data_IF_038163539575
#
_entry.id   IF_038163539575
#
_cell.length_a   1.000
_cell.length_b   1.000
_cell.length_c   1.000
_cell.angle_alpha   90.00
_cell.angle_beta   90.00
_cell.angle_gamma   90.00
#
_symmetry.space_group_name_H-M   'P 1'
#
loop_
_entity.id
_entity.type
_entity.pdbx_description
1 polymer ?
#
# COMPACT_ATOMS: atom_id res chain seq x y z
N UNK A 1 16.18 -20.77 -1.76
CA UNK A 1 14.73 -21.43 -1.57
C UNK A 1 14.66 -20.95 -0.36
N UNK A 2 13.81 -20.17 0.74
CA UNK A 2 13.66 -19.79 1.96
C UNK A 2 12.43 -20.42 2.69
N UNK A 3 11.46 -20.92 1.72
CA UNK A 3 10.53 -21.28 2.34
C UNK A 3 10.51 -23.16 2.81
N UNK A 4 10.73 -24.16 1.96
CA UNK A 4 10.57 -25.44 1.74
C UNK A 4 10.52 -25.95 3.38
N UNK A 5 11.06 -25.02 4.35
CA UNK A 5 10.90 -26.02 5.44
C UNK A 5 9.76 -25.35 6.34
N UNK A 6 8.57 -24.63 5.96
CA UNK A 6 7.70 -24.42 6.74
C UNK A 6 6.65 -25.60 6.97
N UNK A 7 6.53 -26.00 8.33
CA UNK A 7 5.40 -27.27 8.40
C UNK A 7 3.58 -26.50 8.29
N UNK A 8 3.61 -25.31 8.27
CA UNK A 8 2.30 -24.84 7.75
C UNK A 8 2.08 -23.41 7.22
N UNK A 9 1.27 -23.17 6.40
CA UNK A 9 1.55 -21.99 5.47
C UNK A 9 0.02 -21.01 5.61
N UNK A 10 -0.70 -20.34 6.06
CA UNK A 10 -2.02 -19.77 6.31
C UNK A 10 -2.09 -18.92 4.75
N UNK A 11 -3.28 -18.93 4.29
CA UNK A 11 -3.85 -18.39 2.93
C UNK A 11 -4.63 -17.32 3.00
N UNK A 12 -5.23 -16.73 2.25
CA UNK A 12 -6.32 -15.96 2.84
C UNK A 12 -7.66 -16.55 1.94
N UNK A 13 -7.60 -17.63 0.70
CA UNK A 13 -8.62 -18.18 0.45
C UNK A 13 -8.13 -19.62 0.02
N UNK A 14 -8.87 -20.78 -0.18
CA UNK A 14 -8.49 -22.05 -1.24
C UNK A 14 -7.86 -21.77 -2.54
N UNK A 15 -8.31 -20.78 -3.09
CA UNK A 15 -8.00 -20.13 -4.38
C UNK A 15 -6.63 -19.91 -4.83
N UNK A 16 -6.22 -19.70 -3.74
CA UNK A 16 -4.65 -19.20 -3.80
C UNK A 16 -3.57 -20.56 -3.33
N UNK A 17 -4.29 -21.54 -2.37
CA UNK A 17 -3.43 -22.50 -2.17
C UNK A 17 -2.32 -23.49 -2.84
N UNK A 18 -2.87 -23.52 -4.39
CA UNK A 18 -2.16 -23.86 -5.05
C UNK A 18 -0.65 -23.40 -5.65
N UNK A 19 -1.05 -22.12 -5.96
CA UNK A 19 -0.29 -20.55 -6.44
C UNK A 19 0.69 -21.07 -4.77
N UNK A 20 0.58 -20.43 -3.76
CA UNK A 20 1.50 -20.82 -2.96
C UNK A 20 2.54 -21.97 -2.31
N UNK A 21 2.05 -23.29 -2.85
CA UNK A 21 2.73 -24.25 -2.75
C UNK A 21 3.48 -24.52 -3.81
N UNK A 22 3.57 -23.98 -4.88
CA UNK A 22 4.14 -24.12 -6.18
C UNK A 22 5.17 -23.17 -5.65
N UNK A 23 4.82 -21.61 -5.45
CA UNK A 23 6.12 -20.55 -5.35
C UNK A 23 6.72 -20.50 -4.18
N UNK A 24 6.71 -21.84 -3.18
CA UNK A 24 7.34 -22.04 -2.00
C UNK A 24 7.79 -23.14 -2.31
N UNK A 25 7.51 -24.02 -3.10
CA UNK A 25 7.92 -25.55 -3.32
C UNK A 25 7.76 -26.42 -2.02
N UNK A 26 6.52 -26.56 -1.33
CA UNK A 26 6.30 -27.22 -0.99
C UNK A 26 4.65 -27.82 -1.20
N UNK A 27 4.55 -28.74 -0.38
CA UNK A 27 3.22 -29.74 -0.79
C UNK A 27 2.09 -29.03 -0.04
N UNK A 28 1.02 -28.66 -1.32
CA UNK A 28 -0.50 -28.05 -0.64
C UNK A 28 -1.10 -28.50 0.07
N UNK A 29 -0.73 -29.86 0.75
CA UNK A 29 -0.84 -29.88 2.43
C UNK A 29 -0.87 -29.19 3.72
N UNK A 30 0.29 -28.84 3.46
CA UNK A 30 0.60 -27.51 3.76
C UNK A 30 0.34 -26.08 4.27
N UNK A 31 -0.39 -25.96 2.94
CA UNK A 31 -1.09 -24.87 2.75
C UNK A 31 -2.87 -24.71 3.21
N UNK A 32 -2.93 -24.04 3.74
CA UNK A 32 -4.50 -23.57 4.17
C UNK A 32 -4.85 -22.47 4.23
N UNK A 33 -6.22 -22.59 4.15
CA UNK A 33 -7.24 -20.95 4.02
C UNK A 33 -7.64 -20.86 5.54
N UNK A 34 -6.54 -19.99 6.46
CA UNK A 34 -7.02 -20.17 7.45
C UNK A 34 -7.11 -18.17 8.00
N UNK A 35 -7.23 -17.53 6.87
CA UNK A 35 -7.15 -15.95 6.42
C UNK A 35 -5.49 -15.39 6.46
N UNK A 36 -5.79 -14.29 6.74
CA UNK A 36 -4.33 -13.36 6.70
C UNK A 36 -4.46 -12.88 7.96
N UNK A 37 -3.48 -13.43 9.27
CA UNK A 37 -3.38 -12.92 10.66
C UNK A 37 -3.46 -11.36 10.78
N UNK A 38 -2.38 -10.81 10.09
CA UNK A 38 -2.22 -9.46 9.80
C UNK A 38 -3.75 -8.61 9.85
N UNK A 39 -4.44 -8.93 8.99
CA UNK A 39 -5.94 -8.15 9.06
C UNK A 39 -6.93 -8.41 9.99
N UNK A 40 -6.67 -9.13 11.16
CA UNK A 40 -7.14 -9.05 12.74
C UNK A 40 -7.25 -7.64 13.46
N UNK A 41 -6.41 -6.83 13.06
CA UNK A 41 -6.48 -5.52 13.08
C UNK A 41 -7.08 -4.58 12.96
N UNK A 42 -7.70 -5.09 11.51
CA UNK A 42 -8.77 -3.97 10.79
C UNK A 42 -10.11 -4.09 11.29
N UNK A 43 -10.18 -5.50 12.10
CA UNK A 43 -11.78 -5.36 12.80
C UNK A 43 -12.03 -5.25 14.40
N UNK A 44 -10.70 -4.50 15.01
CA UNK A 44 -10.35 -4.28 16.04
C UNK A 44 -10.40 -2.82 16.18
N UNK A 45 -11.79 -2.68 17.01
CA UNK A 45 -12.13 -1.10 17.05
C UNK A 45 -11.37 -0.43 18.02
N UNK A 46 -10.58 -1.09 19.17
CA UNK A 46 -10.10 -0.35 20.44
C UNK A 46 -8.35 0.16 19.48
N UNK A 47 -8.14 -0.69 18.72
CA UNK A 47 -6.80 -0.50 17.86
C UNK A 47 -6.78 0.49 17.17
N UNK A 48 -8.17 0.73 16.31
CA UNK A 48 -8.47 1.28 15.48
C UNK A 48 -8.96 2.89 15.91
N UNK A 49 -9.12 3.12 17.09
CA UNK A 49 -9.94 4.37 17.78
C UNK A 49 -8.44 4.78 18.23
N UNK A 50 -7.66 3.80 18.95
CA UNK A 50 -6.17 4.54 19.61
C UNK A 50 -5.47 4.97 18.55
N UNK A 51 -5.08 4.47 16.95
CA UNK A 51 -3.97 4.58 16.70
C UNK A 51 -4.38 5.86 15.61
N UNK A 52 -6.17 6.24 15.13
CA UNK A 52 -6.87 7.21 14.58
C UNK A 52 -6.22 8.62 15.33
N UNK A 53 -6.08 8.21 16.92
CA UNK A 53 -6.03 9.40 18.16
C UNK A 53 -4.27 9.70 18.36
N UNK A 54 -3.45 8.56 17.97
CA UNK A 54 -2.01 8.51 18.14
C UNK A 54 -1.85 9.33 16.77
N UNK A 55 -2.65 9.29 15.51
CA UNK A 55 -1.65 9.50 14.22
C UNK A 55 -2.50 11.03 14.09
N UNK A 56 -3.38 11.40 14.69
CA UNK A 56 -3.61 12.76 14.29
C UNK A 56 -3.61 13.67 15.60
N UNK A 57 -2.82 13.02 16.75
CA UNK A 57 -1.82 13.58 18.05
C UNK A 57 -0.43 14.14 17.19
N UNK A 58 0.11 13.44 16.54
CA UNK A 58 1.48 13.23 15.90
C UNK A 58 1.43 14.60 14.33
N UNK A 59 0.29 14.20 13.89
CA UNK A 59 -0.05 15.04 12.36
C UNK A 59 -1.43 15.67 12.92
N UNK A 60 -1.80 16.69 13.62
CA UNK A 60 -3.06 17.31 13.85
C UNK A 60 -3.87 17.66 12.41
N UNK A 61 -2.85 18.47 11.24
CA UNK A 61 -3.92 18.55 9.90
C UNK A 61 -4.22 17.69 9.31
N UNK A 62 -4.24 16.21 9.96
CA UNK A 62 -4.95 15.15 9.15
C UNK A 62 -6.43 14.77 9.74
N UNK A 63 -6.85 15.47 10.61
CA UNK A 63 -7.94 15.34 11.86
C UNK A 63 -9.09 16.11 10.88
N UNK A 64 -8.80 17.07 10.81
CA UNK A 64 -9.83 18.43 9.62
C UNK A 64 -9.94 18.50 8.21
N UNK A 65 -8.87 17.03 7.75
CA UNK A 65 -8.76 17.86 6.27
C UNK A 65 -9.25 16.48 5.48
N UNK A 66 -9.66 16.25 4.55
CA UNK A 66 -9.03 15.14 3.67
C UNK A 66 -8.13 14.31 3.18
N UNK A 67 -7.69 13.34 3.35
CA UNK A 67 -6.62 12.53 3.73
C UNK A 67 -6.67 11.57 2.00
N UNK A 68 -5.61 12.16 1.48
CA UNK A 68 -5.59 11.02 0.24
C UNK A 68 -4.18 10.60 0.52
N UNK A 69 -3.98 8.97 0.55
CA UNK A 69 -2.95 8.33 0.62
C UNK A 69 -2.08 7.59 -0.92
N UNK A 70 -1.33 8.33 -1.39
CA UNK A 70 -0.67 7.50 -2.54
C UNK A 70 0.73 6.43 -1.97
N UNK A 71 0.43 5.76 -2.27
CA UNK A 71 1.25 4.14 -2.22
C UNK A 71 1.84 3.20 -2.76
N UNK A 72 2.31 3.88 -3.80
CA UNK A 72 2.56 2.95 -5.33
C UNK A 72 3.85 2.03 -5.23
N UNK A 73 3.03 1.19 -5.97
CA UNK A 73 4.83 -0.24 -5.55
C UNK A 73 5.95 0.19 -6.30
N UNK A 74 6.71 -0.04 -5.83
CA UNK A 74 8.29 0.23 -6.83
C UNK A 74 8.74 -0.99 -7.76
N UNK A 75 9.45 -0.03 -8.58
CA UNK A 75 10.05 -0.90 -9.68
C UNK A 75 11.36 -1.81 -9.31
N UNK A 76 11.57 -2.31 -10.24
CA UNK A 76 13.30 -2.92 -10.46
C UNK A 76 13.58 -4.64 -8.99
N UNK A 77 14.18 -4.68 -9.40
CA UNK A 77 15.02 -5.98 -8.41
C UNK A 77 15.29 -5.77 -7.28
N UNK A 78 13.76 -5.98 -5.88
CA UNK A 78 14.23 -5.72 -4.78
C UNK A 78 14.90 -4.61 -4.28
N UNK A 79 15.72 -4.45 -2.90
CA UNK A 79 16.21 -3.64 -2.25
C UNK A 79 17.35 -3.31 -2.75
N UNK A 80 17.87 -3.54 -3.68
CA UNK A 80 19.64 -3.02 -4.59
C UNK A 80 19.06 -1.53 -5.34
N UNK A 81 17.90 -1.75 -6.04
CA UNK A 81 17.83 -1.36 -7.32
C UNK A 81 16.09 -0.67 -7.50
N UNK A 82 15.53 -0.95 -6.39
CA UNK A 82 14.00 -0.20 -5.86
C UNK A 82 13.99 1.67 -6.51
N UNK A 83 12.85 1.22 -6.91
CA UNK A 83 12.89 2.63 -7.45
C UNK A 83 11.30 3.15 -7.65
N UNK A 84 11.02 4.40 -7.88
CA UNK A 84 9.76 4.57 -8.54
C UNK A 84 9.93 6.28 -9.25
N UNK A 85 9.69 5.95 -10.63
CA UNK A 85 9.47 6.54 -11.60
C UNK A 85 8.90 8.16 -11.14
N UNK A 86 9.73 9.16 -10.65
CA UNK A 86 8.79 10.10 -9.67
C UNK A 86 8.07 11.02 -10.69
N UNK A 87 8.57 11.08 -12.08
CA UNK A 87 8.29 11.69 -12.88
C UNK A 87 6.81 11.75 -13.61
N UNK A 88 6.11 10.56 -13.13
CA UNK A 88 4.81 9.95 -13.23
C UNK A 88 3.76 10.65 -12.57
N UNK A 89 4.16 10.36 -11.34
CA UNK A 89 2.91 11.24 -10.31
C UNK A 89 3.84 12.78 -9.77
N UNK A 90 3.19 13.96 -10.68
CA UNK A 90 3.67 15.40 -10.04
C UNK A 90 2.88 15.73 -8.99
N UNK A 91 3.40 15.70 -8.07
CA UNK A 91 2.69 16.07 -6.94
C UNK A 91 2.42 17.76 -6.86
N UNK A 92 3.19 18.41 -7.17
CA UNK A 92 2.36 19.72 -7.48
C UNK A 92 1.20 20.19 -8.38
N UNK A 93 1.65 19.63 -9.09
CA UNK A 93 0.40 19.83 -10.54
C UNK A 93 -1.21 18.78 -9.54
N UNK A 94 -0.56 17.88 -9.46
CA UNK A 94 -2.25 17.52 -8.39
C UNK A 94 -2.32 17.90 -7.27
N UNK A 95 -2.16 18.68 -6.18
CA UNK A 95 -2.05 19.36 -5.31
C UNK A 95 -2.64 20.59 -5.71
N UNK A 96 -2.21 21.55 -6.77
CA UNK A 96 -3.07 22.56 -7.40
C UNK A 96 -4.23 22.18 -7.96
N UNK A 97 -4.75 20.96 -8.17
CA UNK A 97 -6.45 20.59 -8.61
C UNK A 97 -7.30 20.07 -7.05
N UNK A 98 -6.55 19.98 -6.21
CA UNK A 98 -7.31 19.64 -4.63
C UNK A 98 -8.01 20.77 -4.18
N UNK A 99 -8.90 20.74 -3.06
CA UNK A 99 -9.39 21.52 -2.69
C UNK A 99 -8.72 21.72 -1.68
N UNK A 100 -9.04 23.26 -0.97
CA UNK A 100 -7.86 23.32 0.03
C UNK A 100 -7.87 22.51 1.18
N UNK A 101 -9.05 22.00 1.91
CA UNK A 101 -8.82 20.62 2.72
C UNK A 101 -8.37 19.64 2.33
N UNK A 102 -7.44 19.45 1.31
CA UNK A 102 -7.09 18.18 1.04
C UNK A 102 -5.75 18.27 1.55
N UNK A 103 -5.27 17.03 2.40
CA UNK A 103 -3.65 16.20 2.36
C UNK A 103 -3.38 15.43 1.83
N UNK A 104 -2.41 15.27 0.85
CA UNK A 104 -1.31 13.68 0.50
C UNK A 104 -0.53 13.82 1.11
N UNK A 105 -0.35 12.33 1.89
CA UNK A 105 0.23 11.80 2.22
C UNK A 105 1.20 10.79 1.31
N UNK A 106 2.44 10.74 0.63
CA UNK A 106 3.26 10.07 0.15
C UNK A 106 3.61 8.96 0.62
N UNK A 107 3.62 7.48 0.80
CA UNK A 107 4.04 6.68 1.24
C UNK A 107 4.64 5.73 0.25
N UNK A 108 5.90 6.01 -0.10
CA UNK A 108 6.89 4.89 -0.76
C UNK A 108 7.40 3.87 -0.34
N UNK A 109 7.48 2.53 -1.03
CA UNK A 109 7.94 1.88 -0.12
C UNK A 109 8.96 2.06 0.24
N UNK A 110 9.40 1.20 1.53
CA UNK A 110 10.72 1.29 2.20
C UNK A 110 12.08 0.93 1.39
N UNK A 111 11.82 0.13 0.60
CA UNK A 111 13.10 0.36 -0.65
C UNK A 111 13.55 1.66 -1.46
N UNK A 112 12.59 2.37 -1.64
CA UNK A 112 13.01 3.48 -2.71
C UNK A 112 13.14 4.50 -1.48
N UNK A 113 14.09 5.16 -1.94
CA UNK A 113 15.20 6.40 -1.38
C UNK A 113 14.82 7.57 -2.11
N UNK A 114 14.53 7.68 -3.23
CA UNK A 114 13.99 8.77 -3.64
C UNK A 114 13.23 9.18 -2.95
N UNK A 115 13.25 10.66 -3.29
CA UNK A 115 11.92 11.51 -2.69
C UNK A 115 11.24 12.40 -3.74
N UNK A 116 9.67 12.48 -3.87
CA UNK A 116 9.35 13.44 -4.52
C UNK A 116 9.77 15.25 -4.10
N UNK A 117 9.95 16.02 -5.32
CA UNK A 117 10.15 17.49 -5.03
C UNK A 117 8.80 17.79 -4.65
N UNK A 118 8.22 18.74 -4.04
CA UNK A 118 7.30 19.33 -3.17
C UNK A 118 7.32 20.88 -2.88
N UNK A 119 7.12 22.12 -3.85
CA UNK A 119 6.89 23.26 -3.76
C UNK A 119 6.52 23.67 -2.35
N UNK A 120 7.22 24.89 -2.16
CA UNK A 120 7.04 25.48 -0.69
C UNK A 120 5.66 25.90 -0.43
N UNK A 121 4.98 25.94 -1.30
CA UNK A 121 3.45 26.30 -1.31
C UNK A 121 2.56 25.26 -0.76
N UNK A 122 3.12 24.18 -0.87
CA UNK A 122 2.31 22.61 -0.64
C UNK A 122 2.82 21.99 0.58
N UNK A 123 4.04 22.27 1.05
CA UNK A 123 5.02 21.29 2.41
C UNK A 123 3.81 21.28 3.58
N UNK A 124 2.91 22.09 3.81
CA UNK A 124 1.87 22.27 5.08
C UNK A 124 1.24 21.10 4.82
N UNK A 125 0.44 20.40 3.37
CA UNK A 125 -0.68 19.81 3.02
C UNK A 125 0.10 18.28 1.79
N UNK A 126 1.27 18.64 2.13
CA UNK A 126 1.87 16.99 1.60
C UNK A 126 3.21 16.50 2.61
N UNK A 127 2.42 15.59 3.46
CA UNK A 127 3.65 14.49 4.23
C UNK A 127 4.39 13.47 3.83
N UNK A 128 5.46 13.32 3.65
CA UNK A 128 6.40 12.06 3.31
C UNK A 128 6.62 11.60 4.44
N UNK A 129 5.50 10.42 4.31
CA UNK A 129 5.83 9.58 5.48
C UNK A 129 5.94 7.97 5.21
N UNK A 130 6.87 7.92 4.43
CA UNK A 130 7.24 6.79 3.34
C UNK A 130 8.87 5.92 4.84
N UNK A 131 9.05 6.68 5.85
CA UNK A 131 9.55 5.76 6.29
C UNK A 131 9.10 5.60 7.92
N UNK A 132 8.40 6.20 8.46
CA UNK A 132 7.62 7.05 9.86
C UNK A 132 6.35 5.88 10.15
N UNK A 133 5.36 5.53 9.37
CA UNK A 133 4.12 5.21 9.27
C UNK A 133 3.67 3.85 9.12
N UNK A 134 3.31 2.92 9.02
CA UNK A 134 2.64 1.74 8.87
C UNK A 134 1.80 2.16 7.99
N UNK A 135 1.39 1.39 6.69
CA UNK A 135 0.60 1.31 5.57
C UNK A 135 -0.70 1.41 5.96
N UNK A 136 -0.93 0.53 6.60
CA UNK A 136 -2.24 -0.21 7.43
C UNK A 136 -2.79 0.82 8.46
N UNK A 137 -2.12 1.16 9.22
CA UNK A 137 -2.92 2.49 9.98
C UNK A 137 -2.63 3.90 9.22
N UNK A 138 -2.24 4.27 8.31
CA UNK A 138 -2.45 5.11 7.74
C UNK A 138 -3.46 5.31 6.57
N UNK A 139 -4.02 4.27 6.13
CA UNK A 139 -5.38 3.84 5.52
C UNK A 139 -6.53 3.72 6.52
N UNK A 140 -6.37 3.74 7.92
CA UNK A 140 -7.64 3.99 9.22
C UNK A 140 -7.80 5.46 9.32
N UNK A 141 -7.00 6.36 8.48
CA UNK A 141 -7.38 7.85 8.69
C UNK A 141 -7.30 8.41 6.92
N UNK A 142 -7.87 7.38 6.19
CA UNK A 142 -7.61 8.13 4.60
C UNK A 142 -8.82 8.30 4.17
N UNK A 143 -9.16 9.10 3.16
CA UNK A 143 -10.59 9.17 2.40
C UNK A 143 -10.11 8.74 1.35
N UNK A 144 -9.07 8.50 0.44
CA UNK A 144 -8.53 7.82 -0.82
C UNK A 144 -7.62 7.07 -0.52
N UNK A 145 -7.28 6.18 -1.37
CA UNK A 145 -6.36 5.36 -1.53
C UNK A 145 -6.00 5.30 -2.90
N UNK A 146 -4.80 5.93 -3.62
CA UNK A 146 -4.06 6.12 -4.70
C UNK A 146 -2.97 5.09 -4.72
N UNK A 147 -3.00 4.04 -5.58
CA UNK A 147 -1.78 2.92 -5.58
C UNK A 147 -2.02 2.15 -7.10
N UNK A 148 -1.02 1.29 -7.44
CA UNK A 148 -1.45 0.45 -8.52
C UNK A 148 -1.06 -0.82 -8.65
N UNK A 149 0.01 -1.67 -8.25
CA UNK A 149 0.16 -2.92 -8.13
C UNK A 149 -0.06 -3.39 -6.76
N UNK A 150 -0.33 -2.79 -6.01
CA UNK A 150 0.06 -3.36 -4.44
C UNK A 150 -0.79 -4.37 -3.82
N UNK A 151 -0.48 -5.10 -2.84
CA UNK A 151 -1.17 -6.52 -2.55
C UNK A 151 -1.84 -5.20 -0.96
N UNK A 152 -1.58 -4.08 -0.84
CA UNK A 152 -2.38 -3.60 -0.11
C UNK A 152 -3.98 -2.99 -0.17
N UNK A 153 -4.20 -3.28 -1.37
CA UNK A 153 -5.51 -3.18 -1.53
C UNK A 153 -6.51 -4.19 -1.11
N UNK A 154 -6.21 -5.32 -1.11
CA UNK A 154 -7.21 -5.93 -0.04
C UNK A 154 -7.28 -5.59 1.48
N UNK A 155 -6.55 -5.39 1.98
CA UNK A 155 -6.85 -4.57 3.38
C UNK A 155 -7.34 -3.51 3.10
N UNK A 156 -7.20 -2.61 2.22
CA UNK A 156 -8.29 -1.04 1.87
C UNK A 156 -9.54 -1.92 2.10
N UNK A 157 -9.64 -2.96 1.06
CA UNK A 157 -11.11 -3.00 0.81
C UNK A 157 -11.91 -3.90 1.92
N UNK A 158 -11.03 -4.20 3.14
CA UNK A 158 -11.61 -4.58 4.08
C UNK A 158 -12.02 -3.47 4.87
N UNK A 159 -11.16 -2.04 5.22
CA UNK A 159 -11.77 -0.79 5.29
C UNK A 159 -12.41 -0.21 4.69
N UNK A 160 -13.16 -0.64 3.53
CA UNK A 160 -14.15 0.11 2.58
C UNK A 160 -13.30 1.21 2.00
N UNK A 161 -12.13 1.49 2.14
CA UNK A 161 -11.53 2.60 1.53
C UNK A 161 -11.58 3.05 0.43
N UNK A 162 -12.49 3.95 -0.87
CA UNK A 162 -12.22 4.32 -2.05
C UNK A 162 -10.85 4.12 -2.35
N UNK A 163 -10.56 3.64 -3.84
CA UNK A 163 -9.07 3.52 -4.37
C UNK A 163 -9.25 4.06 -5.40
N UNK A 164 -8.50 4.28 -6.14
CA UNK A 164 -7.77 4.79 -7.47
C UNK A 164 -6.45 4.08 -7.96
N UNK A 165 -6.84 3.25 -9.28
CA UNK A 165 -5.20 2.72 -9.23
C UNK A 165 -4.83 3.46 -10.85
N UNK A 166 -3.78 3.84 -10.07
CA UNK A 166 -2.82 4.61 -11.32
C UNK A 166 -1.56 3.81 -11.54
N UNK A 167 -2.18 3.10 -12.79
CA UNK A 167 -1.18 1.80 -13.22
C UNK A 167 -0.58 2.37 -14.83
N UNK A 168 -0.27 3.10 -14.91
CA UNK A 168 0.58 4.27 -15.63
C UNK A 168 1.11 3.50 -16.74
N UNK A 169 1.94 2.45 -15.94
CA UNK A 169 3.13 1.33 -16.79
C UNK A 169 2.65 -0.20 -16.87
N UNK A 170 1.59 -0.59 -16.84
CA UNK A 170 0.64 -1.80 -16.70
C UNK A 170 1.27 -2.84 -17.57
N UNK A 171 2.01 -2.34 -18.93
CA UNK A 171 2.71 -3.71 -19.59
C UNK A 171 4.19 -3.99 -19.42
N UNK A 172 4.55 -2.62 -19.38
CA UNK A 172 6.09 -2.27 -18.77
C UNK A 172 6.01 -3.34 -17.00
N UNK A 173 5.39 -3.56 -16.05
CA UNK A 173 5.07 -3.64 -15.16
C UNK A 173 4.47 -5.68 -15.24
N UNK A 174 3.75 -5.68 -15.74
CA UNK A 174 3.34 -7.39 -16.58
C UNK A 174 4.88 -8.03 -17.21
N UNK A 175 5.41 -7.69 -18.25
CA UNK A 175 7.01 -7.64 -18.20
C UNK A 175 7.70 -8.64 -17.82
N UNK A 176 8.27 -7.65 -16.49
CA UNK A 176 8.92 -7.68 -15.44
C UNK A 176 8.82 -8.85 -14.76
N UNK A 177 7.14 -8.66 -13.75
CA UNK A 177 6.76 -9.68 -12.85
C UNK A 177 5.64 -10.37 -12.94
N UNK A 178 4.84 -9.90 -13.74
CA UNK A 178 3.85 -11.04 -14.03
C UNK A 178 2.82 -11.28 -13.09
N UNK A 179 1.24 -11.10 -13.58
CA UNK A 179 0.34 -11.24 -12.29
C UNK A 179 -0.53 -12.79 -12.52
N UNK A 180 -1.01 -13.52 -11.59
CA UNK A 180 -1.43 -14.41 -11.56
C UNK A 180 -2.73 -14.57 -11.52
N UNK A 181 -3.35 -13.29 -12.01
CA UNK A 181 -4.91 -13.13 -12.62
C UNK A 181 -4.65 -11.89 -13.32
N UNK A 182 -5.89 -11.81 -14.07
CA UNK A 182 -6.41 -10.64 -15.27
C UNK A 182 -6.35 -9.13 -14.51
N UNK A 183 -5.08 -8.86 -14.54
CA UNK A 183 -5.31 -7.04 -13.62
C UNK A 183 -6.20 -6.37 -14.30
N UNK A 184 -6.77 -6.84 -15.74
CA UNK A 184 -8.11 -5.83 -16.60
C UNK A 184 -9.60 -6.08 -16.02
N UNK A 185 -9.57 -7.15 -14.93
CA UNK A 185 -10.82 -7.67 -14.84
C UNK A 185 -11.40 -7.03 -13.10
#
# INVERSE_FOLDING_TARGET
MNHRNYDLVPVSSDTVRDIYAEAFGISGSKVQALGVPRTDLLFDWDYEEKKREELYGKYPILKENRVILFAPTFRGDGNKDAYYPLEAFDVNHFMERQPEDTVLILKNHPFVKQKFTVDAQWQDRVLDLSGEEHINDLMLISNLLITDYSSSIFEAAILELPMLFYAFDEKEYMDSRDFYFDYSQ
#
